data_IF_308199712612
#
_entry.id   IF_308199712612
#
_cell.length_a   1.000
_cell.length_b   1.000
_cell.length_c   1.000
_cell.angle_alpha   90.00
_cell.angle_beta   90.00
_cell.angle_gamma   90.00
#
_symmetry.space_group_name_H-M   'P 1'
#
loop_
_entity.id
_entity.type
_entity.pdbx_description
1 polymer ?
#
# COMPACT_ATOMS: atom_id res chain seq x y z
N UNK A 1 -11.97 -7.74 7.14
CA UNK A 1 -11.69 -6.55 6.73
C UNK A 1 -10.68 -6.49 5.47
N UNK A 2 -11.41 -5.82 5.38
CA UNK A 2 -10.79 -4.81 3.65
C UNK A 2 -9.38 -3.74 4.31
N UNK A 3 -8.48 -3.93 3.48
CA UNK A 3 -7.62 -2.63 3.67
C UNK A 3 -6.59 -2.51 1.74
N UNK A 4 -6.57 -1.10 1.66
CA UNK A 4 -6.07 -1.00 1.16
C UNK A 4 -4.56 -1.05 1.26
N UNK A 5 -3.50 -1.27 0.73
CA UNK A 5 -1.97 -1.62 0.98
C UNK A 5 -1.78 0.10 0.03
N UNK A 6 -0.72 0.70 1.12
CA UNK A 6 -0.02 1.18 0.14
C UNK A 6 1.96 0.87 -0.45
N UNK A 7 1.97 1.49 -1.24
CA UNK A 7 3.55 1.12 -1.58
C UNK A 7 4.46 0.60 -1.06
N UNK A 8 4.42 2.08 0.40
CA UNK A 8 5.77 1.60 1.31
C UNK A 8 5.69 0.22 2.47
N UNK A 9 4.16 -0.11 2.37
CA UNK A 9 4.03 -1.38 3.09
C UNK A 9 4.88 -2.62 2.38
N UNK A 10 4.57 -2.67 0.90
CA UNK A 10 5.42 -3.49 0.47
C UNK A 10 6.96 -3.66 0.51
N UNK A 11 7.47 -2.26 -0.15
CA UNK A 11 8.67 -2.06 0.15
C UNK A 11 9.50 -2.28 1.16
N UNK A 12 8.87 -2.07 2.45
CA UNK A 12 9.22 -2.14 3.60
C UNK A 12 9.50 -4.35 3.96
N UNK A 13 8.83 -4.49 3.64
CA UNK A 13 8.97 -6.21 3.25
C UNK A 13 10.20 -6.58 2.46
N UNK A 14 10.47 -6.05 1.40
CA UNK A 14 12.10 -6.17 0.95
C UNK A 14 13.49 -6.16 2.03
N UNK A 15 12.91 -4.54 2.83
CA UNK A 15 14.22 -5.03 3.85
C UNK A 15 14.12 -5.46 5.40
N UNK A 16 12.04 -6.02 5.44
CA UNK A 16 12.50 -6.66 6.73
C UNK A 16 11.41 -7.92 6.67
N UNK A 17 12.40 -8.71 5.81
CA UNK A 17 11.18 -9.96 4.89
C UNK A 17 10.69 -10.88 6.16
N UNK A 18 11.15 -11.21 7.23
CA UNK A 18 10.67 -11.61 8.06
C UNK A 18 9.67 -10.95 9.60
N UNK A 19 9.82 -9.73 9.24
CA UNK A 19 9.03 -8.66 10.06
C UNK A 19 7.64 -8.76 10.00
N UNK A 20 6.80 -8.08 11.38
CA UNK A 20 5.47 -8.22 11.42
C UNK A 20 4.78 -7.64 9.90
N UNK A 21 5.13 -6.78 9.21
CA UNK A 21 4.46 -6.44 7.91
C UNK A 21 3.88 -7.63 6.98
N UNK A 22 5.21 -8.35 6.80
CA UNK A 22 5.61 -9.30 5.73
C UNK A 22 5.00 -10.44 6.43
N UNK A 23 4.67 -10.66 7.86
CA UNK A 23 4.01 -11.82 7.77
C UNK A 23 2.38 -11.43 8.16
N UNK A 24 2.09 -10.34 8.24
CA UNK A 24 0.64 -9.88 8.06
C UNK A 24 0.14 -9.89 6.56
N UNK A 25 0.82 -9.36 5.51
CA UNK A 25 0.38 -9.61 4.57
C UNK A 25 0.71 -11.43 3.78
N UNK A 26 1.16 -12.32 4.17
CA UNK A 26 1.37 -13.07 3.54
C UNK A 26 0.88 -14.11 4.36
N UNK A 27 0.11 -13.81 5.64
CA UNK A 27 -0.32 -14.99 6.50
C UNK A 27 -1.42 -15.90 5.89
N UNK A 28 -1.17 -17.11 6.36
CA UNK A 28 -2.13 -18.57 5.83
C UNK A 28 -3.39 -18.18 5.96
N UNK A 29 -3.55 -18.17 6.95
CA UNK A 29 -5.49 -17.37 7.53
C UNK A 29 -5.48 -16.79 7.54
N UNK A 30 -5.50 -16.13 6.30
CA UNK A 30 -5.63 -14.44 5.81
C UNK A 30 -7.17 -14.31 6.42
N UNK A 31 -7.20 -13.01 7.73
CA UNK A 31 -8.34 -12.27 8.21
C UNK A 31 -8.73 -10.74 7.12
N UNK A 32 -7.73 -10.68 6.78
CA UNK A 32 -7.61 -9.22 5.89
C UNK A 32 -7.73 -9.18 3.91
N UNK A 33 -8.03 -9.49 3.70
CA UNK A 33 -8.49 -9.09 2.43
C UNK A 33 -7.91 -7.76 1.59
N UNK A 34 -6.47 -7.77 1.00
CA UNK A 34 -5.97 -6.63 0.81
C UNK A 34 -5.82 -6.52 -1.00
N UNK A 35 -6.38 -5.11 -0.88
CA UNK A 35 -6.70 -4.38 -2.36
C UNK A 35 -5.02 -3.32 -2.41
N UNK A 36 -5.65 -3.13 -3.92
CA UNK A 36 -4.59 -2.19 -3.87
C UNK A 36 -4.25 -1.19 -5.39
N UNK A 37 -4.51 0.14 -5.98
CA UNK A 37 -4.22 -0.16 -7.36
C UNK A 37 -2.73 -0.97 -8.05
N UNK A 38 -3.01 -0.95 -9.29
CA UNK A 38 -1.87 -1.36 -10.08
C UNK A 38 -0.69 -0.51 -10.10
N UNK A 39 -1.08 0.62 -10.03
CA UNK A 39 -0.31 1.65 -9.79
C UNK A 39 1.11 1.24 -8.99
N UNK A 40 0.94 0.48 -8.06
CA UNK A 40 2.11 0.19 -6.69
C UNK A 40 2.85 -0.79 -7.45
N UNK A 41 2.69 -1.50 -8.40
CA UNK A 41 3.57 -2.30 -9.01
C UNK A 41 4.01 -1.18 -9.83
N UNK A 42 4.01 -0.01 -10.44
CA UNK A 42 4.99 0.82 -10.81
C UNK A 42 5.65 1.79 -10.00
N UNK A 43 5.03 1.97 -8.95
CA UNK A 43 5.96 2.34 -7.77
C UNK A 43 7.12 1.54 -7.14
N UNK A 44 6.93 0.56 -7.07
CA UNK A 44 7.93 -0.45 -6.46
C UNK A 44 8.88 -0.89 -7.84
N UNK A 45 8.63 -0.94 -8.99
CA UNK A 45 9.43 -0.87 -10.12
C UNK A 45 10.44 0.16 -10.02
N UNK A 46 10.21 1.54 -9.78
CA UNK A 46 10.58 2.49 -9.96
C UNK A 46 11.87 2.47 -8.82
N UNK A 47 11.79 2.00 -7.48
CA UNK A 47 12.40 1.70 -6.90
C UNK A 47 12.94 0.19 -6.59
N UNK A 48 13.20 -0.43 -7.49
CA UNK A 48 13.79 -2.07 -7.98
C UNK A 48 14.99 -1.84 -7.65
N UNK A 49 15.80 -0.82 -8.56
CA UNK A 49 17.65 -0.77 -8.61
C UNK A 49 17.88 -0.98 -7.33
N UNK A 50 17.27 0.30 -6.43
CA UNK A 50 17.95 0.64 -4.84
C UNK A 50 17.51 -0.88 -4.20
N UNK A 51 16.45 -1.21 -4.44
CA UNK A 51 16.00 -2.01 -3.65
C UNK A 51 16.48 -3.33 -3.88
N UNK A 52 17.39 -3.76 -4.73
CA UNK A 52 17.83 -4.68 -5.41
C UNK A 52 19.75 -4.63 -4.72
N UNK A 53 19.88 -3.19 -4.99
CA UNK A 53 21.21 -2.87 -4.04
C UNK A 53 21.40 -3.13 -2.49
N UNK A 54 20.71 -2.47 -1.74
CA UNK A 54 20.60 -2.70 -0.75
C UNK A 54 20.49 -4.24 0.32
N UNK A 55 19.27 -4.87 -0.54
CA UNK A 55 19.17 -5.82 -0.09
C UNK A 55 19.93 -7.63 -0.70
N UNK A 56 20.99 -7.03 -1.14
CA UNK A 56 21.64 -7.96 -2.07
C UNK A 56 20.74 -8.90 -2.82
N UNK A 57 20.01 -8.45 -3.75
CA UNK A 57 19.11 -9.20 -4.22
C UNK A 57 19.54 -9.35 -5.81
N UNK A 58 19.58 -10.08 -6.48
CA UNK A 58 19.37 -10.48 -8.27
C UNK A 58 17.99 -9.90 -8.27
N UNK A 59 17.98 -9.29 -9.66
CA UNK A 59 16.55 -8.85 -10.27
C UNK A 59 15.76 -10.14 -10.11
N UNK A 60 15.60 -11.84 -10.69
CA UNK A 60 14.83 -12.72 -10.44
C UNK A 60 14.69 -12.73 -8.71
N UNK A 61 15.19 -12.52 -8.02
CA UNK A 61 15.30 -12.71 -6.51
C UNK A 61 13.80 -11.75 -6.24
N UNK A 62 14.39 -10.64 -6.53
CA UNK A 62 13.87 -9.45 -6.44
C UNK A 62 11.95 -9.47 -6.66
N UNK A 63 11.87 -10.11 -7.75
CA UNK A 63 10.67 -10.27 -8.71
C UNK A 63 9.94 -11.33 -7.78
N UNK A 64 10.83 -11.95 -7.86
CA UNK A 64 10.14 -13.76 -7.50
C UNK A 64 9.62 -12.91 -5.76
N UNK A 65 10.37 -12.08 -5.33
CA UNK A 65 9.82 -12.17 -3.98
C UNK A 65 8.83 -11.31 -3.84
N UNK A 66 8.85 -10.25 -5.11
CA UNK A 66 7.66 -9.02 -5.14
C UNK A 66 6.05 -10.49 -4.95
N UNK A 67 6.14 -11.17 -6.19
CA UNK A 67 5.04 -11.99 -6.41
C UNK A 67 4.96 -12.99 -5.76
N UNK A 68 5.67 -13.45 -4.42
CA UNK A 68 5.31 -13.81 -2.95
C UNK A 68 4.55 -12.97 -1.79
N UNK A 69 4.71 -11.88 -1.61
CA UNK A 69 4.59 -10.61 -0.65
C UNK A 69 3.34 -10.28 -1.33
N UNK A 70 3.02 -10.45 -2.79
CA UNK A 70 2.12 -9.78 -3.15
C UNK A 70 0.55 -10.42 -3.62
N UNK A 71 0.62 -11.87 -3.20
CA UNK A 71 -0.05 -12.85 -3.73
C UNK A 71 -1.66 -12.87 -3.48
N UNK A 72 -1.75 -12.06 -1.99
CA UNK A 72 -3.09 -12.11 -1.29
C UNK A 72 -3.86 -10.48 -1.63
N UNK A 73 -2.80 -9.82 -2.40
CA UNK A 73 -3.22 -8.63 -2.85
C UNK A 73 -4.14 -8.20 -3.96
N UNK A 74 -5.63 -8.47 -4.23
CA UNK A 74 -6.50 -7.73 -5.07
C UNK A 74 -5.95 -6.79 -5.67
N UNK A 75 -5.57 -6.72 -6.97
CA UNK A 75 -5.41 -5.18 -7.98
C UNK A 75 -6.14 -4.51 -8.86
N UNK A 76 -6.52 -3.49 -8.38
CA UNK A 76 -7.37 -2.52 -8.74
C UNK A 76 -6.81 -2.00 -10.61
N UNK A 77 -6.88 -2.11 -11.65
CA UNK A 77 -6.25 -1.46 -12.50
C UNK A 77 -6.69 -0.15 -12.92
N UNK A 78 -6.24 0.86 -13.21
CA UNK A 78 -6.81 2.46 -13.76
C UNK A 78 -8.30 2.39 -14.64
N UNK A 79 -8.64 1.29 -15.04
CA UNK A 79 -9.90 1.48 -16.04
C UNK A 79 -11.47 0.91 -14.79
N UNK A 80 -10.53 0.06 -13.40
CA UNK A 80 -11.66 -0.18 -12.69
C UNK A 80 -11.94 1.02 -11.36
N UNK A 81 -10.82 2.00 -11.48
CA UNK A 81 -11.15 3.54 -10.89
C UNK A 81 -12.17 4.56 -11.42
N UNK A 82 -13.00 5.05 -11.31
CA UNK A 82 -13.77 5.82 -11.71
C UNK A 82 -13.11 6.89 -11.86
N UNK A 83 -13.19 7.83 -12.71
CA UNK A 83 -12.21 9.11 -13.16
C UNK A 83 -12.74 10.34 -12.55
N UNK A 84 -13.85 10.30 -12.04
CA UNK A 84 -14.28 11.25 -10.80
C UNK A 84 -13.84 11.30 -9.18
N UNK A 85 -13.45 9.87 -9.18
CA UNK A 85 -12.93 10.02 -7.70
C UNK A 85 -10.96 9.57 -7.84
N UNK A 86 -10.49 9.36 -9.20
CA UNK A 86 -9.28 9.99 -9.79
C UNK A 86 -9.04 11.73 -9.24
N UNK A 87 -9.92 12.16 -10.16
CA UNK A 87 -10.10 13.68 -10.09
C UNK A 87 -10.12 14.27 -9.07
N UNK A 88 -10.78 13.74 -7.79
CA UNK A 88 -11.19 14.26 -6.87
C UNK A 88 -9.79 13.58 -5.63
N UNK A 89 -9.09 12.77 -5.55
CA UNK A 89 -8.27 12.20 -5.41
C UNK A 89 -7.37 13.42 -5.40
N UNK A 90 -6.58 13.27 -6.85
CA UNK A 90 -5.62 14.51 -7.43
C UNK A 90 -5.56 16.18 -6.24
N UNK A 91 -7.01 16.53 -6.26
CA UNK A 91 -7.12 17.54 -6.03
C UNK A 91 -6.80 17.05 -4.26
N UNK A 92 -7.71 16.33 -3.38
CA UNK A 92 -7.05 16.56 -1.93
C UNK A 92 -5.61 16.26 -1.77
N UNK A 93 -4.99 15.36 -2.63
CA UNK A 93 -3.38 14.90 -2.27
C UNK A 93 -2.57 15.96 -2.77
N UNK A 94 -2.92 16.94 -3.93
CA UNK A 94 -2.24 17.88 -4.53
C UNK A 94 -1.27 18.85 -3.90
N UNK A 95 -0.92 19.12 -2.47
CA UNK A 95 -0.50 19.90 -1.55
C UNK A 95 0.47 18.76 -0.15
N UNK A 96 0.02 17.73 -0.99
CA UNK A 96 0.99 16.45 -0.05
C UNK A 96 1.98 15.63 -0.67
N UNK A 97 1.11 15.00 -1.68
CA UNK A 97 2.23 13.92 -2.74
C UNK A 97 1.24 13.31 -4.01
N UNK A 98 1.34 13.92 -4.83
CA UNK A 98 0.36 13.60 -6.40
C UNK A 98 0.30 11.95 -6.33
N UNK A 99 1.67 11.75 -6.20
CA UNK A 99 1.58 9.97 -6.33
C UNK A 99 0.56 8.76 -5.33
N UNK A 100 -0.02 9.75 -4.23
CA UNK A 100 -1.06 9.15 -3.32
C UNK A 100 -2.21 9.24 -4.07
N UNK A 101 -2.40 9.77 -4.85
CA UNK A 101 -3.98 10.15 -5.35
C UNK A 101 -4.05 8.88 -6.25
N UNK A 102 -3.75 7.58 -6.57
CA UNK A 102 -4.39 6.51 -6.49
C UNK A 102 -4.98 5.89 -5.79
N UNK A 103 -4.40 5.53 -4.51
CA UNK A 103 -4.69 5.13 -3.03
C UNK A 103 -5.94 6.04 -2.75
N UNK A 104 -5.82 7.14 -2.84
CA UNK A 104 -7.19 7.48 -2.27
C UNK A 104 -8.16 7.79 -3.19
N UNK A 105 -7.85 7.27 -4.15
CA UNK A 105 -8.97 7.42 -4.90
C UNK A 105 -9.97 6.04 -5.15
N UNK A 106 -9.03 4.91 -4.91
CA UNK A 106 -9.51 3.74 -4.11
C UNK A 106 -10.34 3.64 -3.50
N UNK A 107 -9.89 4.33 -2.04
CA UNK A 107 -10.19 4.80 -0.94
C UNK A 107 -11.57 5.41 -1.23
N UNK A 108 -11.71 6.09 -2.12
CA UNK A 108 -13.20 7.05 -2.13
C UNK A 108 -14.09 6.05 -2.87
N UNK A 109 -13.36 5.36 -3.72
CA UNK A 109 -14.10 4.54 -4.77
C UNK A 109 -14.94 3.55 -3.76
N UNK A 110 -14.22 2.58 -2.91
CA UNK A 110 -14.39 1.24 -2.04
C UNK A 110 -14.96 1.58 -0.70
N UNK A 111 -14.50 1.99 0.09
CA UNK A 111 -14.58 3.47 1.47
C UNK A 111 -13.46 2.16 2.20
N UNK A 112 -12.71 1.85 1.73
CA UNK A 112 -11.96 1.22 2.81
C UNK A 112 -10.18 1.82 3.19
N UNK A 113 -10.47 1.96 4.43
CA UNK A 113 -8.73 2.03 5.17
C UNK A 113 -7.49 2.15 3.99
N UNK A 114 -6.89 3.14 3.90
CA UNK A 114 -5.65 2.82 4.15
C UNK A 114 -4.08 2.20 4.79
N UNK A 115 -3.44 1.00 4.67
CA UNK A 115 -2.73 1.01 5.43
C UNK A 115 -0.78 1.50 5.30
N UNK A 116 -0.83 2.61 5.73
CA UNK A 116 1.03 3.32 5.04
C UNK A 116 1.46 3.89 6.72
N UNK A 117 2.62 3.12 6.22
CA UNK A 117 3.47 3.75 7.50
C UNK A 117 4.36 4.78 7.23
N UNK A 118 3.65 5.58 6.21
CA UNK A 118 3.70 7.09 5.40
C UNK A 118 3.00 8.72 6.30
N UNK A 119 3.53 8.88 7.68
CA UNK A 119 3.01 9.77 8.37
C UNK A 119 2.70 11.21 7.73
N UNK A 120 3.52 11.34 6.81
CA UNK A 120 3.09 12.55 6.01
C UNK A 120 1.78 12.35 5.37
N UNK A 121 1.33 11.28 4.77
CA UNK A 121 0.06 11.37 3.86
C UNK A 121 -0.68 11.25 4.87
N UNK A 122 -0.23 10.47 6.41
CA UNK A 122 -1.60 10.31 7.09
C UNK A 122 -1.46 11.62 7.74
N UNK A 123 -0.86 12.28 8.14
CA UNK A 123 -1.26 13.55 9.02
C UNK A 123 -2.28 14.76 7.84
N UNK A 124 -1.28 14.59 6.50
CA UNK A 124 -2.27 15.58 5.95
C UNK A 124 -3.03 15.79 5.66
N UNK A 125 -3.94 13.66 5.25
CA UNK A 125 -5.01 13.88 4.86
C UNK A 125 -6.11 14.25 6.25
N UNK A 126 -5.77 13.73 7.48
CA UNK A 126 -6.54 13.76 8.99
C UNK A 126 -6.66 15.70 9.21
N UNK A 127 -5.91 16.28 8.52
CA UNK A 127 -5.70 17.62 8.77
C UNK A 127 -7.12 18.11 7.93
N UNK A 128 -7.21 17.81 7.07
CA UNK A 128 -8.51 17.68 5.76
C UNK A 128 -9.72 17.55 6.33
N UNK A 129 -9.88 16.69 7.03
CA UNK A 129 -10.68 15.54 7.50
C UNK A 129 -10.71 14.56 7.01
N UNK A 130 -10.31 13.59 6.50
CA UNK A 130 -9.60 12.37 6.05
C UNK A 130 -9.23 11.75 6.77
N UNK A 131 -9.89 10.94 8.26
CA UNK A 131 -8.89 9.85 8.65
C UNK A 131 -9.01 8.55 8.14
N UNK A 132 -8.48 8.33 6.98
CA UNK A 132 -8.63 6.74 6.50
C UNK A 132 -7.15 6.03 6.32
N UNK A 133 -6.32 6.45 7.09
CA UNK A 133 -4.85 5.74 7.17
C UNK A 133 -5.38 4.84 8.15
N UNK A 134 -4.64 4.01 8.42
CA UNK A 134 -4.49 2.69 9.73
C UNK A 134 -2.82 2.65 9.75
N UNK A 135 -1.99 2.41 10.89
CA UNK A 135 -1.13 2.53 11.17
C UNK A 135 -0.57 0.87 11.24
N UNK A 136 0.58 0.17 10.57
CA UNK A 136 1.17 -1.43 11.56
C UNK A 136 0.40 -1.56 13.08
N UNK A 137 0.97 -0.24 14.10
CA UNK A 137 0.76 -0.39 15.72
C UNK A 137 -1.15 -0.46 15.59
N UNK A 138 -1.55 -0.16 15.06
CA UNK A 138 -2.98 0.05 15.02
C UNK A 138 -4.20 -1.22 14.26
N UNK A 139 -3.17 -1.56 13.76
CA UNK A 139 -3.62 -3.02 12.57
C UNK A 139 -3.05 -4.16 13.78
N UNK A 140 -1.83 -4.41 14.04
CA UNK A 140 -1.15 -5.15 15.15
C UNK A 140 -2.38 -5.33 15.75
N UNK A 141 -2.55 -4.18 16.91
CA UNK A 141 -4.04 -3.81 17.93
C UNK A 141 -4.59 -5.12 17.76
N UNK A 142 -5.25 -4.47 16.48
CA UNK A 142 -7.04 -5.57 15.96
C UNK A 142 -6.69 -6.22 15.90
N UNK A 143 -5.50 -7.39 15.39
CA UNK A 143 -5.45 -8.70 15.37
C UNK A 143 -4.79 -9.55 16.39
N UNK A 144 -4.02 -9.09 16.89
CA UNK A 144 -3.67 -9.83 17.85
C UNK A 144 -4.01 -9.27 19.38
N UNK A 145 -5.01 -8.89 19.69
CA UNK A 145 -5.67 -8.71 20.81
C UNK A 145 -6.19 -10.21 21.80
#
# INVERSE_FOLDING_TARGET
>A
MILISDTNIIISCFYAPNGVIAHILTAKKQKIQFIAPSYLLEEVNEHLSKIMKDTHRSKKEALSFLKEITKNILFYEKKDISKKYGKKAEEIVADIDIDDSAFVALHLQEGHKIWTCDKVLSTGLKEKGYDICITTKELKEKLYK
#
